data_IF_213005475209
#
_entry.id   IF_213005475209
#
_cell.length_a   1.000
_cell.length_b   1.000
_cell.length_c   1.000
_cell.angle_alpha   90.00
_cell.angle_beta   90.00
_cell.angle_gamma   90.00
#
_symmetry.space_group_name_H-M   'P 1'
#
loop_
_entity.id
_entity.type
_entity.pdbx_description
1 polymer ?
#
# COMPACT_ATOMS: atom_id res chain seq x y z
N UNK A 1 -18.22 40.11 -52.45
CA UNK A 1 -17.36 39.69 -51.80
C UNK A 1 -18.19 39.26 -51.19
N UNK A 2 -18.35 37.37 -51.17
CA UNK A 2 -18.79 36.64 -49.83
C UNK A 2 -18.48 36.57 -48.86
N UNK A 3 -18.86 36.23 -47.58
CA UNK A 3 -17.95 35.93 -46.61
C UNK A 3 -18.55 34.56 -45.91
N UNK A 4 -17.95 33.35 -45.96
CA UNK A 4 -18.25 32.28 -44.92
C UNK A 4 -17.88 32.36 -43.58
N UNK A 5 -17.91 31.19 -43.19
CA UNK A 5 -17.43 30.72 -41.99
C UNK A 5 -18.32 30.65 -41.13
N UNK A 6 -18.59 29.47 -40.86
CA UNK A 6 -19.34 28.82 -39.95
C UNK A 6 -18.03 28.28 -38.63
N UNK A 7 -18.18 28.50 -37.39
CA UNK A 7 -16.98 27.43 -36.05
C UNK A 7 -18.68 27.88 -35.07
N UNK A 8 -18.68 27.59 -33.76
CA UNK A 8 -17.98 26.35 -33.93
C UNK A 8 -18.13 26.12 -32.36
N UNK A 9 -19.11 25.16 -31.80
CA UNK A 9 -19.34 24.08 -30.15
C UNK A 9 -18.01 23.75 -29.40
N UNK A 10 -17.25 24.00 -28.97
CA UNK A 10 -16.16 23.61 -28.24
C UNK A 10 -17.01 23.35 -26.64
N UNK A 11 -17.46 22.58 -26.92
CA UNK A 11 -17.91 21.98 -24.56
C UNK A 11 -16.35 21.71 -24.60
N UNK A 12 -15.69 22.19 -23.62
CA UNK A 12 -14.70 21.47 -23.02
C UNK A 12 -15.00 20.77 -22.26
N UNK A 13 -13.97 19.33 -22.65
CA UNK A 13 -13.80 18.68 -21.43
C UNK A 13 -12.16 17.57 -21.45
N UNK A 14 -11.59 17.84 -20.56
CA UNK A 14 -10.52 16.84 -20.04
C UNK A 14 -9.32 16.97 -20.60
N UNK A 15 -8.41 16.73 -19.81
CA UNK A 15 -6.84 15.26 -19.44
C UNK A 15 -5.76 16.41 -19.01
N UNK A 16 -5.38 16.14 -17.79
CA UNK A 16 -5.02 14.57 -17.26
C UNK A 16 -3.83 14.21 -18.41
N UNK A 17 -2.95 15.85 -18.71
CA UNK A 17 -1.85 15.52 -19.29
C UNK A 17 -0.07 15.35 -19.17
N UNK A 18 0.36 15.50 -17.75
CA UNK A 18 1.56 15.45 -17.31
C UNK A 18 2.19 14.59 -16.57
N UNK A 19 1.70 13.60 -16.96
CA UNK A 19 2.73 12.65 -16.05
C UNK A 19 3.37 11.56 -17.37
N UNK A 20 2.92 11.64 -18.98
CA UNK A 20 3.60 11.19 -19.94
C UNK A 20 4.79 11.86 -20.03
N UNK A 21 4.98 13.25 -19.55
CA UNK A 21 6.06 14.23 -20.45
C UNK A 21 7.51 14.01 -19.86
N UNK A 22 7.54 13.53 -18.82
CA UNK A 22 9.43 12.95 -18.14
C UNK A 22 9.92 11.96 -18.12
N UNK A 23 9.36 10.86 -19.10
CA UNK A 23 10.39 10.08 -19.44
C UNK A 23 11.10 9.87 -20.45
N UNK A 24 11.37 10.53 -21.30
CA UNK A 24 11.56 11.28 -22.86
C UNK A 24 12.89 12.07 -22.87
N UNK A 25 14.23 11.85 -21.66
CA UNK A 25 15.17 12.09 -21.94
C UNK A 25 16.60 11.37 -20.81
N UNK A 26 16.70 10.44 -21.61
CA UNK A 26 18.10 9.78 -22.20
C UNK A 26 17.95 8.32 -22.45
N UNK A 27 17.79 8.60 -24.04
CA UNK A 27 18.27 7.73 -25.13
C UNK A 27 19.06 7.98 -26.57
N UNK A 28 20.59 7.86 -26.04
CA UNK A 28 21.12 8.55 -27.22
C UNK A 28 21.60 7.33 -28.19
N UNK A 29 21.03 6.19 -28.17
CA UNK A 29 21.56 5.33 -29.27
C UNK A 29 20.87 4.25 -29.24
N UNK A 30 20.52 3.98 -30.75
CA UNK A 30 18.95 2.96 -30.86
C UNK A 30 19.02 1.31 -31.32
N UNK A 31 20.12 0.44 -30.19
CA UNK A 31 20.76 -0.49 -30.07
C UNK A 31 20.75 -1.34 -28.99
N UNK A 32 19.74 -1.19 -28.09
CA UNK A 32 20.27 -2.09 -26.56
C UNK A 32 19.23 -1.70 -25.68
N UNK A 33 17.81 -1.06 -26.23
CA UNK A 33 16.47 -0.92 -25.39
C UNK A 33 15.64 -2.19 -25.60
N UNK A 34 16.34 -3.18 -26.27
CA UNK A 34 15.20 -4.16 -27.07
C UNK A 34 15.93 -5.26 -26.50
N UNK A 35 16.18 -5.52 -25.23
CA UNK A 35 16.45 -6.95 -24.97
C UNK A 35 15.28 -7.12 -24.38
N UNK A 36 14.35 -7.88 -24.73
CA UNK A 36 13.31 -8.62 -25.03
C UNK A 36 12.90 -9.60 -23.27
N UNK A 37 12.31 -8.42 -22.39
CA UNK A 37 11.62 -9.53 -21.64
C UNK A 37 10.00 -9.58 -21.58
N UNK A 38 9.91 -10.52 -21.90
CA UNK A 38 8.10 -11.11 -21.95
C UNK A 38 7.25 -11.11 -21.15
N UNK A 39 7.11 -10.22 -20.52
CA UNK A 39 6.43 -10.15 -19.10
C UNK A 39 5.32 -10.90 -19.72
N UNK A 40 4.89 -11.75 -20.13
CA UNK A 40 3.79 -12.57 -20.64
C UNK A 40 2.42 -12.31 -19.51
N UNK A 41 2.61 -11.85 -18.45
CA UNK A 41 1.89 -11.26 -17.30
C UNK A 41 1.35 -10.32 -16.92
N UNK A 42 1.93 -9.06 -17.08
CA UNK A 42 1.31 -7.48 -17.19
C UNK A 42 1.53 -7.37 -18.64
N UNK A 43 0.55 -6.72 -19.38
CA UNK A 43 0.76 -6.21 -20.59
C UNK A 43 0.94 -4.53 -21.11
N UNK A 44 0.82 -4.27 -19.42
CA UNK A 44 1.07 -3.01 -19.60
C UNK A 44 1.90 -2.21 -18.18
N UNK A 45 2.20 -1.26 -18.25
CA UNK A 45 2.64 -0.38 -16.78
C UNK A 45 1.92 -0.10 -15.98
N UNK A 46 0.60 0.14 -16.11
CA UNK A 46 -0.54 0.43 -15.53
C UNK A 46 -1.28 -0.61 -14.51
N UNK A 47 -0.93 -2.06 -15.42
CA UNK A 47 -1.28 -3.16 -14.75
C UNK A 47 -0.29 -3.89 -14.01
N UNK A 48 1.05 -3.07 -14.10
CA UNK A 48 2.19 -3.63 -13.12
C UNK A 48 1.86 -2.95 -11.72
N UNK A 49 1.41 -1.48 -11.93
CA UNK A 49 1.37 -0.40 -11.07
C UNK A 49 -0.30 -1.20 -10.18
N UNK A 50 -0.89 -1.45 -10.70
CA UNK A 50 -2.04 -2.01 -10.45
C UNK A 50 -1.85 -3.04 -9.18
N UNK A 51 -1.26 -4.29 -9.94
CA UNK A 51 -0.95 -5.70 -9.11
C UNK A 51 -0.08 -4.84 -7.74
N UNK A 52 0.82 -3.69 -8.01
CA UNK A 52 1.74 -3.37 -6.89
C UNK A 52 1.08 -2.86 -5.73
N UNK A 53 -0.02 -2.11 -6.19
CA UNK A 53 -0.88 -1.27 -5.04
C UNK A 53 -1.62 -2.42 -4.90
N UNK A 54 -2.27 -3.21 -5.09
CA UNK A 54 -3.42 -4.52 -4.75
C UNK A 54 -2.09 -5.02 -3.18
N UNK A 55 -1.05 -5.28 -3.98
CA UNK A 55 -0.34 -6.10 -2.74
C UNK A 55 0.27 -5.64 -1.86
N UNK A 56 0.39 -4.04 -2.07
CA UNK A 56 0.42 -2.97 -0.68
C UNK A 56 -0.80 -3.22 0.11
N UNK A 57 -1.97 -2.98 -0.11
CA UNK A 57 -3.18 -3.14 0.01
C UNK A 57 -3.46 -3.85 1.33
N UNK A 58 -3.36 -5.40 0.28
CA UNK A 58 -3.61 -6.77 0.36
C UNK A 58 -2.12 -6.93 1.82
N UNK A 59 -1.37 -6.78 1.71
CA UNK A 59 -0.16 -6.61 3.05
C UNK A 59 -0.28 -5.68 4.17
N UNK A 60 -1.21 -4.57 4.10
CA UNK A 60 -1.66 -4.16 5.40
C UNK A 60 -3.06 -4.65 6.16
N UNK A 61 -3.85 -5.06 5.27
CA UNK A 61 -4.93 -5.85 5.98
C UNK A 61 -4.57 -7.11 6.50
N UNK A 62 -3.35 -7.85 5.70
CA UNK A 62 -2.88 -9.26 6.04
C UNK A 62 -2.71 -9.22 7.62
N UNK A 63 -1.58 -7.90 7.76
CA UNK A 63 -1.08 -7.26 9.24
C UNK A 63 -1.75 -7.14 9.89
N UNK A 64 -2.79 -6.26 9.91
CA UNK A 64 -4.08 -5.97 10.47
C UNK A 64 -5.04 -6.88 11.05
N UNK A 65 -5.68 -7.68 10.11
CA UNK A 65 -6.73 -8.91 10.31
C UNK A 65 -5.64 -10.07 11.22
N UNK A 66 -5.02 -10.45 10.43
CA UNK A 66 -4.29 -11.76 10.39
C UNK A 66 -3.30 -12.34 11.24
N UNK A 67 -2.30 -10.83 11.42
CA UNK A 67 -0.92 -10.86 12.33
C UNK A 67 -1.32 -10.08 13.74
N UNK A 68 -2.62 -9.07 13.64
CA UNK A 68 -2.72 -8.58 15.08
C UNK A 68 -4.07 -8.81 14.92
N UNK A 69 -4.84 -9.10 14.32
CA UNK A 69 -6.41 -9.22 14.66
C UNK A 69 -6.69 -10.63 15.42
N UNK A 70 -6.30 -11.87 14.83
CA UNK A 70 -6.11 -13.10 15.13
C UNK A 70 -5.66 -13.32 16.68
N UNK A 71 -4.51 -13.33 16.72
CA UNK A 71 -4.23 -13.56 18.19
C UNK A 71 -5.07 -12.21 19.52
N UNK A 72 -5.22 -11.70 19.15
CA UNK A 72 -6.77 -10.43 19.58
C UNK A 72 -7.89 -11.27 19.99
N UNK A 73 -8.41 -11.49 18.61
CA UNK A 73 -9.91 -11.92 19.03
C UNK A 73 -10.59 -11.52 19.95
N UNK A 74 -11.39 -12.05 20.53
CA UNK A 74 -12.47 -11.00 21.32
C UNK A 74 -12.14 -11.13 22.74
N UNK A 75 -12.28 -9.72 23.39
CA UNK A 75 -11.81 -9.58 24.97
C UNK A 75 -12.45 -10.91 26.14
N UNK A 76 -13.29 -11.09 25.80
CA UNK A 76 -13.68 -12.65 26.49
C UNK A 76 -12.75 -13.54 25.67
N UNK A 77 -12.22 -13.89 24.56
CA UNK A 77 -12.00 -14.90 24.47
C UNK A 77 -10.30 -14.84 23.17
N UNK A 78 -9.56 -14.01 24.55
CA UNK A 78 -8.31 -14.23 23.71
C UNK A 78 -7.59 -15.26 22.54
N UNK A 79 -6.78 -15.21 22.03
CA UNK A 79 -6.34 -16.27 20.81
C UNK A 79 -4.65 -16.17 20.58
N UNK A 80 -3.71 -15.77 21.36
CA UNK A 80 -2.43 -15.56 21.32
C UNK A 80 -1.71 -16.76 20.48
N UNK A 81 -1.74 -18.26 20.34
CA UNK A 81 -1.40 -19.13 19.85
C UNK A 81 -1.49 -18.96 18.20
N UNK A 82 -2.71 -18.13 18.33
CA UNK A 82 -3.23 -17.67 16.32
C UNK A 82 -1.90 -16.73 16.05
N UNK A 83 -1.17 -16.19 16.70
CA UNK A 83 -0.32 -15.25 16.13
C UNK A 83 0.28 -15.72 15.25
N UNK A 84 0.66 -14.96 13.78
CA UNK A 84 1.33 -15.70 12.87
C UNK A 84 2.98 -15.87 13.04
N UNK A 85 3.68 -16.92 12.86
CA UNK A 85 4.95 -17.51 13.21
C UNK A 85 4.76 -17.35 14.61
N UNK A 86 3.99 -17.70 15.12
CA UNK A 86 3.79 -18.56 17.01
C UNK A 86 4.77 -19.72 17.47
N UNK A 87 4.82 -20.50 16.76
CA UNK A 87 6.16 -21.60 17.10
C UNK A 87 7.36 -21.43 17.11
N UNK A 88 7.57 -20.78 16.12
CA UNK A 88 9.07 -19.53 15.72
C UNK A 88 9.55 -18.47 16.73
N UNK A 89 8.60 -18.09 17.59
CA UNK A 89 8.58 -16.77 18.58
C UNK A 89 9.06 -15.61 17.67
N UNK A 90 8.37 -15.88 16.52
CA UNK A 90 9.11 -14.64 15.77
C UNK A 90 7.40 -13.58 14.88
N UNK A 91 5.75 -13.64 15.83
CA UNK A 91 5.49 -12.47 15.56
C UNK A 91 5.60 -11.55 15.38
N UNK A 92 6.23 -10.84 16.03
CA UNK A 92 6.46 -9.27 16.74
C UNK A 92 7.36 -9.28 15.18
N UNK A 93 8.82 -9.41 14.98
CA UNK A 93 9.55 -9.82 14.40
C UNK A 93 8.46 -9.47 12.42
N UNK A 94 7.75 -10.29 12.49
CA UNK A 94 7.31 -10.44 10.82
C UNK A 94 6.51 -9.16 10.99
N UNK A 95 5.61 -8.62 11.91
CA UNK A 95 5.11 -7.37 12.04
C UNK A 95 5.96 -6.20 11.19
N UNK A 96 7.53 -6.33 11.98
CA UNK A 96 8.24 -5.15 12.05
C UNK A 96 8.88 -5.14 10.21
N UNK A 97 9.01 -6.35 10.20
CA UNK A 97 9.64 -6.80 8.73
C UNK A 97 8.20 -6.29 7.63
N UNK A 98 7.09 -6.28 7.64
CA UNK A 98 6.26 -6.83 7.35
C UNK A 98 5.92 -4.78 6.94
N UNK A 99 5.76 -4.24 7.88
CA UNK A 99 5.57 -2.75 8.04
C UNK A 99 6.85 -1.70 6.77
N UNK A 100 8.26 -2.25 7.39
CA UNK A 100 9.22 -1.63 6.73
C UNK A 100 9.17 -2.17 5.33
N UNK A 101 8.81 -3.16 4.55
CA UNK A 101 8.65 -3.52 3.53
C UNK A 101 7.63 -3.03 2.94
N UNK A 102 6.50 -2.56 3.51
CA UNK A 102 5.54 -2.16 2.75
C UNK A 102 5.28 -0.28 3.04
N UNK A 103 6.33 0.21 3.71
CA UNK A 103 6.65 1.39 3.55
C UNK A 103 7.61 1.66 2.54
N UNK A 104 8.46 0.49 1.81
CA UNK A 104 9.39 0.62 1.15
C UNK A 104 8.40 0.61 -0.31
N UNK A 105 7.55 -0.10 -0.81
CA UNK A 105 6.23 -0.25 -1.83
C UNK A 105 5.86 1.04 -1.67
N UNK A 106 4.76 1.73 -0.49
CA UNK A 106 4.47 2.42 -0.78
C UNK A 106 5.15 4.06 -1.30
N UNK A 107 6.39 3.90 -0.55
CA UNK A 107 7.57 4.84 -1.27
C UNK A 107 7.54 5.11 -2.24
N UNK A 108 7.64 3.64 -2.83
CA UNK A 108 7.94 3.87 -4.39
C UNK A 108 6.57 3.70 -5.58
N UNK A 109 6.30 3.15 -4.97
CA UNK A 109 4.60 4.00 -5.51
C UNK A 109 4.26 5.40 -5.76
N UNK A 110 4.87 5.78 -5.03
CA UNK A 110 4.39 7.47 -4.44
C UNK A 110 4.77 8.44 -5.81
N UNK A 111 6.15 7.66 -6.24
CA UNK A 111 7.18 7.94 -7.46
C UNK A 111 7.82 9.73 -7.15
N UNK A 112 7.33 10.28 -7.91
CA UNK A 112 7.81 11.83 -7.84
C UNK A 112 7.58 12.34 -6.91
N UNK A 113 5.92 12.11 -6.47
CA UNK A 113 4.90 12.99 -5.44
C UNK A 113 6.34 13.08 -4.15
N UNK A 114 6.57 14.08 -3.66
CA UNK A 114 7.59 14.70 -2.46
C UNK A 114 6.84 14.77 -1.56
N UNK A 115 5.57 15.46 -1.43
CA UNK A 115 4.68 15.37 -0.35
C UNK A 115 3.97 14.35 -0.16
N UNK A 116 3.58 13.26 -1.28
CA UNK A 116 2.62 12.40 -0.87
C UNK A 116 3.62 11.55 -0.09
N UNK A 117 4.77 11.16 -0.67
CA UNK A 117 6.20 10.13 -0.44
C UNK A 117 6.61 10.70 1.48
N UNK A 118 6.24 11.84 1.87
CA UNK A 118 6.73 12.54 2.78
C UNK A 118 5.51 11.60 3.80
N UNK A 119 4.31 12.36 3.24
CA UNK A 119 3.21 11.94 4.26
C UNK A 119 3.17 10.56 4.14
N UNK A 120 3.29 9.72 3.56
CA UNK A 120 3.53 8.36 3.82
C UNK A 120 4.54 7.64 4.54
N UNK A 121 5.19 8.08 4.58
CA UNK A 121 7.01 7.71 5.31
C UNK A 121 7.15 8.35 6.94
N UNK A 122 5.87 9.32 6.66
CA UNK A 122 5.62 9.46 8.33
C UNK A 122 5.01 8.91 8.83
N UNK A 123 3.37 8.76 8.01
CA UNK A 123 2.35 7.75 9.00
C UNK A 123 3.00 6.27 9.17
N UNK A 124 3.88 5.12 7.87
CA UNK A 124 4.53 4.38 8.32
C UNK A 124 5.43 4.43 9.84
N UNK A 125 6.69 5.85 9.93
CA UNK A 125 7.10 5.94 10.86
C UNK A 125 6.29 6.01 12.09
N UNK A 126 5.22 6.29 11.87
CA UNK A 126 4.33 6.52 13.51
C UNK A 126 3.79 5.20 13.84
N UNK A 127 3.43 4.26 13.13
CA UNK A 127 3.61 3.23 13.42
C UNK A 127 4.66 1.69 14.11
N UNK A 128 5.63 2.06 13.40
CA UNK A 128 6.54 1.51 13.72
C UNK A 128 7.29 1.28 14.73
N UNK A 129 7.16 2.40 15.82
CA UNK A 129 7.64 2.20 17.32
C UNK A 129 6.85 1.64 18.24
N UNK A 130 5.64 1.65 17.88
CA UNK A 130 4.45 0.60 18.47
C UNK A 130 4.74 -0.35 18.46
N UNK A 131 5.22 -1.18 17.42
CA UNK A 131 5.79 -2.68 17.60
C UNK A 131 7.13 -2.33 18.29
N UNK A 132 8.05 -1.92 17.36
CA UNK A 132 9.61 -1.69 18.33
C UNK A 132 9.23 -1.86 20.32
N UNK A 133 8.84 -1.05 20.32
CA UNK A 133 8.96 -0.98 21.78
C UNK A 133 8.14 -2.09 22.67
N UNK A 134 6.99 -3.25 21.95
CA UNK A 134 6.72 -4.38 22.32
C UNK A 134 7.56 -5.11 22.75
N UNK A 135 7.57 -5.57 24.45
CA UNK A 135 8.10 -6.70 24.48
C UNK A 135 7.27 -7.79 24.63
N UNK A 136 6.72 -8.07 23.78
CA UNK A 136 5.69 -9.50 23.67
C UNK A 136 5.81 -9.85 22.44
N UNK A 137 7.18 -10.95 22.11
CA UNK A 137 7.37 -11.47 20.61
C UNK A 137 6.38 -12.38 19.88
N UNK A 138 5.85 -12.79 20.67
CA UNK A 138 4.43 -13.47 20.68
C UNK A 138 2.80 -13.62 21.15
N UNK A 139 2.58 -12.26 21.40
CA UNK A 139 1.24 -11.79 21.90
C UNK A 139 0.93 -12.82 22.84
N UNK A 140 1.73 -13.35 23.70
CA UNK A 140 1.34 -13.84 24.84
C UNK A 140 0.51 -13.15 26.02
N UNK A 141 0.79 -12.29 25.84
CA UNK A 141 0.13 -11.06 27.24
C UNK A 141 -1.49 -10.51 26.77
N UNK A 142 -2.09 -10.72 25.40
CA UNK A 142 -3.15 -10.53 24.90
C UNK A 142 -4.63 -10.83 26.15
N UNK A 143 -4.18 -11.52 26.89
CA UNK A 143 -5.46 -11.48 27.45
C UNK A 143 -5.62 -10.75 28.53
N UNK A 144 -4.21 -10.23 29.07
CA UNK A 144 -4.10 -8.86 29.77
C UNK A 144 -4.87 -7.76 29.14
N UNK A 145 -5.64 -6.70 30.09
CA UNK A 145 -5.99 -5.63 29.82
C UNK A 145 -4.59 -4.58 29.07
N UNK A 146 -4.13 -4.36 29.56
CA UNK A 146 -3.16 -3.58 29.20
C UNK A 146 -1.87 -3.87 27.89
N UNK A 147 -1.54 -5.24 27.70
CA UNK A 147 -0.71 -5.56 26.64
C UNK A 147 -1.72 -5.58 25.92
N UNK A 148 -2.99 -6.22 25.41
CA UNK A 148 -4.02 -6.03 25.02
C UNK A 148 -4.38 -4.93 24.11
N UNK A 149 -4.23 -3.91 24.78
CA UNK A 149 -4.50 -2.33 24.61
C UNK A 149 -3.47 -1.85 23.55
N UNK A 150 -2.23 -2.26 23.77
CA UNK A 150 -0.96 -2.36 22.80
C UNK A 150 -1.08 -2.93 21.40
N UNK A 151 -1.37 -3.86 21.80
CA UNK A 151 -1.65 -4.98 20.43
C UNK A 151 -2.98 -4.37 19.56
N UNK A 152 -3.65 -3.95 20.14
CA UNK A 152 -5.16 -2.94 19.45
C UNK A 152 -4.76 -1.65 19.30
N UNK A 153 -3.81 -0.59 19.61
CA UNK A 153 -2.88 0.48 19.57
C UNK A 153 -2.62 0.17 18.21
N UNK A 154 -1.58 -0.64 17.93
CA UNK A 154 -0.77 -1.00 16.95
C UNK A 154 -2.15 -1.68 15.90
N UNK A 155 -2.59 -2.87 16.02
CA UNK A 155 -3.50 -2.53 14.83
C UNK A 155 -4.12 -1.39 13.98
N UNK A 156 -5.07 -0.79 15.05
CA UNK A 156 -5.62 0.41 14.47
C UNK A 156 -4.84 1.43 13.92
N UNK A 157 -3.53 1.48 14.42
CA UNK A 157 -2.47 2.35 13.84
C UNK A 157 -2.23 1.72 11.93
N UNK A 158 -2.35 0.39 11.91
CA UNK A 158 -2.05 -0.59 10.51
C UNK A 158 -3.20 0.18 10.16
N UNK A 159 -4.71 -0.21 10.44
CA UNK A 159 -5.56 0.24 9.45
C UNK A 159 -6.49 1.63 9.24
N UNK A 160 -5.51 2.32 10.00
CA UNK A 160 -5.44 4.03 9.45
C UNK A 160 -4.55 3.89 8.29
N UNK A 161 -3.73 3.30 8.41
CA UNK A 161 -2.22 3.54 6.74
C UNK A 161 -3.12 2.72 6.07
N UNK A 162 -3.45 1.04 6.17
CA UNK A 162 -4.54 0.89 4.69
C UNK A 162 -5.35 1.81 4.47
N UNK A 163 -6.24 2.16 4.87
CA UNK A 163 -7.41 3.84 4.62
C UNK A 163 -6.79 5.06 4.52
N UNK A 164 -5.83 5.59 4.67
CA UNK A 164 -4.52 6.61 4.23
C UNK A 164 -4.09 6.19 2.33
N UNK A 165 -3.27 4.93 2.58
CA UNK A 165 -3.33 4.03 1.69
C UNK A 165 -4.21 4.04 -0.19
N UNK A 166 -5.39 3.88 0.57
CA UNK A 166 -6.32 3.52 -0.06
C UNK A 166 -6.85 5.03 -0.56
N UNK A 167 -7.13 6.04 0.11
CA UNK A 167 -7.81 7.47 -0.13
C UNK A 167 -6.78 8.37 -0.87
N UNK A 168 -5.11 8.12 -0.62
CA UNK A 168 -4.38 8.93 -1.26
C UNK A 168 -3.31 8.70 -2.19
N UNK A 169 -2.94 7.24 -2.19
CA UNK A 169 -2.24 6.67 -3.32
C UNK A 169 -3.24 5.92 -4.60
N UNK A 170 -4.24 5.36 -3.73
CA UNK A 170 -5.00 5.18 -5.12
C UNK A 170 -5.66 5.97 -6.54
N UNK A 171 -6.23 7.06 -6.08
CA UNK A 171 -6.54 7.99 -6.78
C UNK A 171 -5.20 8.27 -7.47
N UNK A 172 -4.22 8.36 -6.62
CA UNK A 172 -2.96 9.26 -7.46
C UNK A 172 -2.56 8.43 -8.66
N UNK A 173 -2.60 7.11 -8.38
CA UNK A 173 -2.06 5.83 -9.79
C UNK A 173 -3.08 6.08 -10.76
N UNK A 174 -4.67 6.65 -10.57
CA UNK A 174 -5.32 6.15 -11.16
C UNK A 174 -5.88 4.94 -11.19
N UNK A 175 -5.52 4.32 -10.34
CA UNK A 175 -6.42 2.64 -9.94
C UNK A 175 -7.40 3.17 -8.63
N UNK A 176 -8.96 2.62 -9.40
CA UNK A 176 -9.71 2.97 -8.87
C UNK A 176 -9.53 1.50 -7.17
N UNK A 177 -9.97 1.97 -6.37
CA UNK A 177 -10.11 1.24 -5.62
C UNK A 177 -10.82 0.06 -5.06
N UNK A 178 -11.32 -0.61 -6.20
CA UNK A 178 -12.08 -1.78 -6.73
C UNK A 178 -11.89 -3.13 -6.91
N UNK A 179 -10.67 -3.48 -6.54
CA UNK A 179 -10.26 -4.60 -6.69
C UNK A 179 -9.67 -5.49 -5.35
N UNK A 180 -10.56 -5.39 -4.24
CA UNK A 180 -9.58 -6.41 -2.57
C UNK A 180 -9.51 -7.67 -3.06
N UNK A 181 -8.62 -8.25 -2.93
CA UNK A 181 -8.30 -9.71 -2.98
C UNK A 181 -9.11 -10.32 -2.23
N UNK A 182 -9.55 -9.72 -1.22
CA UNK A 182 -10.06 -10.40 0.25
C UNK A 182 -11.65 -10.07 -0.27
N UNK A 183 -11.85 -9.81 -1.04
CA UNK A 183 -13.37 -9.27 -1.53
C UNK A 183 -14.15 -9.88 -2.48
N UNK A 184 -13.03 -10.66 -2.84
CA UNK A 184 -13.62 -11.82 -4.43
C UNK A 184 -13.59 -13.19 -3.91
N UNK A 185 -14.98 -13.53 -3.36
CA UNK A 185 -15.84 -14.69 -3.22
C UNK A 185 -16.07 -14.74 -1.86
#
# INVERSE_FOLDING_TARGET
MPTDIGHNAGHSDHHSGNYVRLARQICTSATDCTSNRQNTVHQTEDEAVQELFKALSTGLQFTAEFRLGRPLGSFKRPRPRRAHAYKSGRSLRQINLSLASLNQLATALAGTDAKLTLNLKTEFKASQPLADDMNDPVFAGVAEPKSRLYVKILKQSVDVLYEHVSTKLGPNLAVAAGFNALDGD
#
